data_IF_266886457524
#
_entry.id   IF_266886457524
#
_cell.length_a   1.000
_cell.length_b   1.000
_cell.length_c   1.000
_cell.angle_alpha   90.00
_cell.angle_beta   90.00
_cell.angle_gamma   90.00
#
_symmetry.space_group_name_H-M   'P 1'
#
loop_
_entity.id
_entity.type
_entity.pdbx_description
1 polymer ?
#
# COMPACT_ATOMS: atom_id res chain seq x y z
N UNK A 1 -43.87 32.51 -30.91
CA UNK A 1 -44.69 32.53 -29.24
C UNK A 1 -45.03 31.54 -28.81
N UNK A 2 -44.41 31.06 -28.19
CA UNK A 2 -43.99 29.78 -27.70
C UNK A 2 -44.98 28.59 -27.31
N UNK A 3 -44.95 27.84 -27.68
CA UNK A 3 -45.68 25.67 -27.35
C UNK A 3 -45.17 25.32 -26.07
N UNK A 4 -45.96 25.81 -25.01
CA UNK A 4 -46.00 24.99 -23.94
C UNK A 4 -45.80 23.24 -24.06
N UNK A 5 -45.32 22.45 -23.29
CA UNK A 5 -45.20 21.03 -22.82
C UNK A 5 -45.27 21.19 -21.23
N UNK A 6 -46.50 20.67 -21.35
CA UNK A 6 -46.44 20.00 -19.18
C UNK A 6 -45.66 18.63 -19.59
N UNK A 7 -44.85 18.57 -18.53
CA UNK A 7 -45.11 16.74 -17.87
C UNK A 7 -44.43 16.60 -16.33
N UNK A 8 -44.70 16.11 -15.77
CA UNK A 8 -45.14 16.65 -14.10
C UNK A 8 -43.77 15.86 -13.22
N UNK A 9 -44.27 16.41 -12.06
CA UNK A 9 -43.55 16.13 -10.75
C UNK A 9 -42.65 15.02 -10.67
N UNK A 10 -41.04 15.80 -10.08
CA UNK A 10 -40.37 15.78 -9.57
C UNK A 10 -40.91 14.15 -7.72
N UNK A 11 -40.41 12.91 -8.33
CA UNK A 11 -40.83 12.10 -7.28
C UNK A 11 -38.81 12.21 -6.59
N UNK A 12 -38.63 13.06 -5.63
CA UNK A 12 -37.41 12.96 -4.61
C UNK A 12 -37.34 11.60 -4.04
N UNK A 13 -36.22 10.89 -4.45
CA UNK A 13 -35.77 9.73 -4.13
C UNK A 13 -34.58 9.73 -3.61
N UNK A 14 -34.32 10.36 -2.67
CA UNK A 14 -32.90 10.20 -1.92
C UNK A 14 -32.53 8.47 -1.64
N UNK A 15 -30.81 8.95 -2.39
CA UNK A 15 -29.89 7.18 -1.81
C UNK A 15 -28.66 7.79 -1.42
N UNK A 16 -28.26 8.27 -0.73
CA UNK A 16 -26.97 7.95 -0.06
C UNK A 16 -26.59 6.72 0.02
N UNK A 17 -25.30 6.72 -0.97
CA UNK A 17 -24.37 5.75 -1.44
C UNK A 17 -23.49 5.92 -1.76
N UNK A 18 -22.31 5.95 -0.60
CA UNK A 18 -20.78 6.05 -0.82
C UNK A 18 -20.31 6.18 -2.39
N UNK A 19 -19.06 7.20 -2.32
CA UNK A 19 -18.93 7.68 -3.43
C UNK A 19 -17.74 6.75 -3.41
N UNK A 20 -17.18 6.05 -4.72
CA UNK A 20 -16.25 4.95 -4.78
C UNK A 20 -14.94 6.43 -5.32
N UNK A 21 -13.63 6.16 -4.61
CA UNK A 21 -12.67 7.06 -5.06
C UNK A 21 -11.98 5.80 -6.86
N UNK A 22 -12.65 7.25 -7.36
CA UNK A 22 -11.72 7.48 -8.94
C UNK A 22 -10.96 7.49 -8.62
N UNK A 23 -9.93 6.26 -8.88
CA UNK A 23 -8.25 7.05 -9.59
C UNK A 23 -8.67 7.26 -10.93
N UNK A 24 -8.51 8.51 -11.06
CA UNK A 24 -8.19 8.75 -12.42
C UNK A 24 -6.42 9.11 -13.02
N UNK A 25 -6.23 8.36 -14.46
CA UNK A 25 -4.87 8.66 -14.61
C UNK A 25 -4.81 10.13 -14.89
N UNK A 26 -3.94 10.77 -14.72
CA UNK A 26 -3.75 12.38 -14.97
C UNK A 26 -3.16 12.16 -16.82
N UNK A 27 -3.85 12.42 -17.62
CA UNK A 27 -3.01 12.62 -18.52
C UNK A 27 -2.43 13.98 -18.76
N UNK A 28 -1.34 13.98 -19.14
CA UNK A 28 0.04 15.00 -19.48
C UNK A 28 -0.23 15.29 -20.85
N UNK A 29 -0.05 16.56 -21.03
CA UNK A 29 -0.28 16.96 -22.96
C UNK A 29 1.17 16.27 -23.39
N UNK A 30 0.68 15.62 -24.79
CA UNK A 30 1.86 15.38 -25.67
C UNK A 30 2.45 16.32 -26.24
N UNK A 31 3.06 17.11 -26.03
CA UNK A 31 4.39 17.72 -27.06
C UNK A 31 5.12 17.38 -27.26
N UNK A 32 4.84 17.51 -28.75
CA UNK A 32 5.99 16.27 -30.25
C UNK A 32 6.96 16.07 -29.90
N UNK A 33 7.52 15.14 -30.75
CA UNK A 33 8.63 14.29 -30.49
C UNK A 33 10.14 15.06 -30.74
N UNK A 34 10.61 16.08 -29.43
CA UNK A 34 11.56 16.48 -29.16
C UNK A 34 12.62 15.02 -29.61
N UNK A 35 13.87 15.01 -29.83
CA UNK A 35 14.39 13.58 -30.07
C UNK A 35 15.46 12.93 -28.37
N UNK A 36 15.66 14.20 -27.74
CA UNK A 36 15.88 13.64 -26.45
C UNK A 36 15.52 14.64 -25.85
N UNK A 37 14.75 14.31 -24.54
CA UNK A 37 13.95 14.99 -23.35
C UNK A 37 14.74 14.49 -22.10
N UNK A 38 14.92 16.31 -21.31
CA UNK A 38 15.23 15.79 -20.12
C UNK A 38 14.36 16.33 -19.38
N UNK A 39 14.35 15.59 -18.40
CA UNK A 39 13.04 15.72 -17.36
C UNK A 39 13.19 15.37 -15.84
N UNK A 40 12.49 16.53 -14.88
CA UNK A 40 13.05 16.46 -13.69
C UNK A 40 11.27 15.93 -12.95
N UNK A 41 11.81 14.97 -11.87
CA UNK A 41 10.90 14.05 -11.29
C UNK A 41 10.77 14.50 -9.91
N UNK A 42 10.07 14.67 -8.88
CA UNK A 42 8.39 14.92 -9.20
C UNK A 42 8.88 16.29 -9.88
N UNK A 43 7.44 16.32 -10.74
CA UNK A 43 8.04 17.83 -11.65
C UNK A 43 7.39 19.35 -10.94
N UNK A 44 7.86 19.38 -9.64
CA UNK A 44 7.47 20.44 -8.67
C UNK A 44 7.61 21.82 -9.46
N UNK A 45 6.71 22.68 -9.18
CA UNK A 45 7.16 24.37 -9.70
C UNK A 45 8.12 24.88 -9.11
N UNK A 46 8.30 24.81 -8.19
CA UNK A 46 9.43 25.29 -7.30
C UNK A 46 10.34 23.57 -6.14
N UNK A 47 11.46 24.10 -6.08
CA UNK A 47 12.22 23.05 -5.71
C UNK A 47 12.79 23.72 -4.39
N UNK A 48 12.71 23.34 -3.10
CA UNK A 48 13.02 23.58 -1.59
C UNK A 48 14.20 23.01 -1.05
N UNK A 49 15.19 23.40 -0.05
CA UNK A 49 16.07 22.67 0.37
C UNK A 49 15.25 21.75 1.15
N UNK A 50 16.18 19.98 0.79
CA UNK A 50 15.56 19.00 1.52
C UNK A 50 14.60 18.56 0.62
N UNK A 51 14.50 18.58 -0.86
CA UNK A 51 13.79 17.98 -1.57
C UNK A 51 14.57 17.14 -2.18
N UNK A 52 13.92 15.77 -2.38
CA UNK A 52 14.69 14.50 -3.27
C UNK A 52 14.16 15.13 -5.10
N UNK A 53 14.98 15.03 -5.90
CA UNK A 53 14.62 15.21 -7.25
C UNK A 53 15.31 13.92 -7.73
N UNK A 54 14.97 13.65 -9.38
CA UNK A 54 15.43 13.22 -9.86
C UNK A 54 15.76 13.83 -11.82
N UNK A 55 16.59 13.36 -11.99
CA UNK A 55 17.01 14.08 -13.40
C UNK A 55 16.87 12.42 -14.08
N UNK A 56 15.99 12.79 -15.39
CA UNK A 56 15.76 11.81 -16.35
C UNK A 56 16.47 12.02 -17.57
N UNK A 57 17.23 11.20 -18.07
CA UNK A 57 17.54 11.66 -19.62
C UNK A 57 16.87 10.59 -20.62
N UNK A 58 15.81 10.59 -20.84
CA UNK A 58 15.42 9.71 -22.50
C UNK A 58 15.72 10.26 -23.82
N UNK A 59 16.06 9.14 -24.49
CA UNK A 59 16.06 9.24 -25.99
C UNK A 59 17.64 8.81 -26.26
N UNK A 60 18.08 7.94 -27.20
CA UNK A 60 19.23 7.59 -28.25
C UNK A 60 19.52 6.11 -27.12
N UNK A 61 20.70 5.55 -27.80
CA UNK A 61 21.14 4.26 -26.91
C UNK A 61 22.18 4.62 -26.64
N UNK A 62 22.78 3.54 -25.69
CA UNK A 62 24.09 3.60 -24.85
C UNK A 62 24.28 4.27 -23.44
N UNK A 63 25.14 4.42 -23.06
CA UNK A 63 25.46 5.28 -21.54
C UNK A 63 25.12 6.67 -21.73
N UNK A 64 24.26 6.71 -20.75
CA UNK A 64 24.52 8.99 -19.76
C UNK A 64 25.52 9.06 -19.86
N UNK A 65 25.92 10.26 -20.77
CA UNK A 65 26.99 11.38 -20.09
C UNK A 65 26.16 12.68 -19.39
N UNK A 66 26.43 12.96 -18.09
CA UNK A 66 26.00 14.07 -17.57
C UNK A 66 27.06 14.99 -17.48
N UNK A 67 26.14 16.17 -17.68
CA UNK A 67 27.46 17.67 -17.43
C UNK A 67 26.32 18.71 -16.60
N UNK A 68 26.93 18.96 -15.31
CA UNK A 68 26.21 20.48 -14.57
C UNK A 68 27.55 21.30 -14.73
N UNK A 69 27.30 22.65 -15.17
CA UNK A 69 27.34 23.86 -15.64
C UNK A 69 28.60 23.64 -16.89
N UNK A 70 28.15 22.77 -17.85
CA UNK A 70 29.18 22.41 -18.86
C UNK A 70 30.19 21.34 -18.71
N UNK A 71 30.62 21.24 -17.21
CA UNK A 71 31.60 20.50 -16.84
C UNK A 71 30.84 18.79 -16.49
N UNK A 72 31.53 17.87 -17.30
CA UNK A 72 31.31 16.21 -17.40
C UNK A 72 31.25 15.57 -16.03
N UNK A 73 30.44 15.07 -15.60
CA UNK A 73 30.43 13.69 -14.43
C UNK A 73 30.59 12.33 -14.31
N UNK A 74 31.13 12.08 -13.30
CA UNK A 74 31.37 10.65 -13.40
C UNK A 74 29.81 9.76 -13.48
N UNK A 75 28.77 9.60 -12.82
CA UNK A 75 27.94 9.38 -13.51
C UNK A 75 27.02 9.04 -14.60
N UNK A 76 26.80 7.40 -15.17
CA UNK A 76 26.16 6.93 -16.34
C UNK A 76 25.27 6.22 -16.19
N UNK A 77 24.39 6.53 -15.34
CA UNK A 77 22.81 5.86 -15.00
C UNK A 77 22.00 7.07 -15.95
N UNK A 78 20.90 6.81 -16.29
CA UNK A 78 19.95 7.42 -17.19
C UNK A 78 19.04 8.04 -16.28
N UNK A 79 19.26 7.97 -14.83
CA UNK A 79 18.68 8.33 -13.79
C UNK A 79 19.82 9.49 -12.68
N UNK A 80 19.78 10.34 -12.78
CA UNK A 80 20.72 11.12 -11.81
C UNK A 80 20.00 11.61 -10.30
N UNK A 81 19.83 10.63 -9.42
CA UNK A 81 19.14 11.08 -8.17
C UNK A 81 20.20 11.80 -7.34
N UNK A 82 19.17 13.09 -7.31
CA UNK A 82 20.03 14.41 -6.76
C UNK A 82 18.67 14.30 -4.74
N UNK A 83 19.47 13.86 -3.77
CA UNK A 83 18.46 13.61 -2.39
C UNK A 83 19.06 15.03 -1.34
N UNK A 84 17.99 15.61 -0.69
CA UNK A 84 18.18 16.37 -0.07
C UNK A 84 18.79 17.43 -0.66
N UNK A 85 18.57 17.94 -1.42
CA UNK A 85 19.22 19.22 -2.38
C UNK A 85 19.24 20.46 -1.59
N UNK A 86 20.36 21.32 -1.92
CA UNK A 86 20.70 22.27 -1.36
C UNK A 86 21.07 23.20 -2.15
N UNK A 87 21.32 24.75 -2.17
CA UNK A 87 21.98 25.61 -3.25
C UNK A 87 23.27 25.48 -3.86
N UNK A 88 24.12 24.79 -2.76
CA UNK A 88 24.81 24.13 -4.08
C UNK A 88 24.47 22.76 -5.06
N UNK A 89 23.15 22.04 -5.37
CA UNK A 89 22.77 21.73 -6.28
C UNK A 89 22.21 22.77 -7.19
N UNK A 90 22.53 23.97 -7.42
CA UNK A 90 22.34 24.91 -8.33
C UNK A 90 22.83 24.90 -9.62
N UNK A 91 22.54 25.06 -10.61
CA UNK A 91 23.13 24.80 -12.11
C UNK A 91 22.36 24.98 -13.40
N UNK A 92 23.03 25.20 -14.55
CA UNK A 92 22.43 24.00 -15.91
C UNK A 92 22.91 22.57 -15.67
N UNK A 93 21.72 21.62 -15.58
CA UNK A 93 22.20 21.03 -16.66
C UNK A 93 21.74 20.03 -17.77
N UNK A 94 22.51 19.32 -18.13
CA UNK A 94 22.41 18.78 -19.47
C UNK A 94 22.93 17.20 -19.69
N UNK A 95 22.07 16.40 -20.53
CA UNK A 95 22.75 15.19 -20.37
C UNK A 95 22.82 14.52 -21.94
N UNK A 96 24.00 13.55 -22.41
CA UNK A 96 23.84 13.58 -23.85
C UNK A 96 24.04 11.89 -24.21
N UNK A 97 23.02 11.71 -24.89
CA UNK A 97 22.92 10.00 -25.22
C UNK A 97 23.17 9.68 -26.95
N UNK A 98 23.71 8.94 -27.01
CA UNK A 98 24.03 8.46 -28.85
C UNK A 98 24.38 9.47 -29.94
N UNK A 99 25.62 10.53 -28.69
CA UNK A 99 25.99 11.55 -29.42
C UNK A 99 25.47 12.98 -29.21
N UNK A 100 23.57 12.88 -28.69
CA UNK A 100 23.42 14.46 -28.79
C UNK A 100 22.62 14.98 -27.88
N UNK A 101 23.10 15.70 -27.30
CA UNK A 101 22.90 16.37 -25.90
C UNK A 101 21.58 16.71 -25.79
N UNK A 102 20.86 16.83 -24.52
CA UNK A 102 19.34 17.47 -24.63
C UNK A 102 19.63 18.99 -23.97
N UNK A 103 18.40 19.61 -24.10
CA UNK A 103 17.80 20.90 -23.60
C UNK A 103 18.81 21.18 -22.45
N UNK A 104 19.53 21.95 -22.22
CA UNK A 104 19.84 22.88 -20.55
C UNK A 104 18.25 22.47 -19.84
N UNK A 105 18.98 22.36 -18.63
CA UNK A 105 17.68 22.29 -17.88
C UNK A 105 18.09 22.71 -16.37
N UNK A 106 17.93 24.32 -15.93
CA UNK A 106 18.25 24.91 -14.97
C UNK A 106 17.42 24.38 -13.40
N UNK A 107 17.94 24.11 -12.25
CA UNK A 107 17.96 24.11 -10.89
C UNK A 107 18.63 25.26 -10.51
N UNK A 108 17.30 25.65 -9.51
CA UNK A 108 17.32 26.16 -9.05
C UNK A 108 16.27 26.03 -7.49
N UNK A 109 17.18 25.66 -6.67
CA UNK A 109 16.67 25.51 -5.09
C UNK A 109 16.71 26.59 -4.04
N UNK A 110 15.33 26.94 -3.51
CA UNK A 110 14.75 28.01 -2.81
C UNK A 110 15.19 27.68 -1.16
N UNK A 111 15.56 28.37 -0.69
CA UNK A 111 15.65 28.38 0.88
C UNK A 111 15.27 28.36 2.00
N UNK A 112 13.55 28.88 1.29
CA UNK A 112 12.47 29.06 2.10
C UNK A 112 11.91 28.21 2.19
N UNK A 113 10.98 28.31 3.74
CA UNK A 113 9.90 26.72 3.97
C UNK A 113 8.63 26.71 3.49
N UNK A 114 8.71 25.80 2.56
CA UNK A 114 6.84 25.50 2.01
C UNK A 114 5.72 25.72 3.24
N UNK A 115 4.61 26.42 2.04
CA UNK A 115 3.60 26.65 2.66
C UNK A 115 2.34 26.00 3.48
N UNK A 116 3.30 24.59 3.46
CA UNK A 116 2.35 23.61 4.20
C UNK A 116 3.55 22.58 4.70
N UNK A 117 2.94 22.09 5.51
CA UNK A 117 4.14 20.73 6.32
C UNK A 117 3.63 19.36 6.15
N UNK A 118 3.92 18.44 5.59
CA UNK A 118 3.59 17.21 5.31
C UNK A 118 4.19 16.28 6.29
N UNK A 119 4.30 15.31 7.10
CA UNK A 119 4.69 14.45 7.98
C UNK A 119 4.76 13.37 8.67
N UNK A 120 4.94 12.19 8.35
CA UNK A 120 4.83 11.39 9.09
C UNK A 120 4.25 11.70 10.48
N UNK A 121 2.85 11.13 10.79
CA UNK A 121 1.99 10.78 11.92
C UNK A 121 2.90 9.88 13.07
N UNK A 122 3.58 8.81 12.68
CA UNK A 122 4.46 7.75 13.37
C UNK A 122 5.45 7.63 12.75
N UNK A 123 6.45 7.19 13.31
CA UNK A 123 8.03 6.74 12.43
C UNK A 123 8.78 7.70 11.32
N UNK A 124 10.01 7.01 10.92
CA UNK A 124 10.90 7.73 9.76
C UNK A 124 10.13 7.49 8.34
N UNK A 125 10.80 8.03 7.66
CA UNK A 125 10.80 7.82 6.24
C UNK A 125 11.20 6.08 5.70
N UNK A 126 11.60 5.79 6.26
CA UNK A 126 11.95 4.06 6.24
C UNK A 126 10.64 2.88 6.30
N UNK A 127 10.24 2.81 5.45
CA UNK A 127 8.88 1.64 5.29
C UNK A 127 9.55 0.08 4.79
N UNK A 128 8.79 -0.94 5.50
CA UNK A 128 8.63 -2.34 5.03
C UNK A 128 8.11 -2.60 3.81
N UNK A 129 8.28 -3.54 3.17
CA UNK A 129 7.55 -4.03 2.09
C UNK A 129 5.93 -4.40 2.70
N UNK A 130 5.15 -3.77 2.13
CA UNK A 130 3.17 -4.03 2.23
C UNK A 130 2.91 -3.31 3.05
N UNK A 131 4.05 -2.00 3.72
CA UNK A 131 3.57 -1.04 4.79
C UNK A 131 2.94 0.04 4.17
N UNK A 132 2.31 0.68 4.70
CA UNK A 132 1.23 2.20 4.85
C UNK A 132 1.55 2.41 6.15
N UNK A 133 1.81 4.14 6.07
CA UNK A 133 1.28 4.78 7.11
C UNK A 133 0.40 6.21 6.83
N UNK A 134 0.22 7.33 7.87
CA UNK A 134 -0.36 8.57 7.78
C UNK A 134 0.30 9.60 7.57
N UNK A 135 0.37 9.88 6.68
CA UNK A 135 1.20 11.41 6.66
C UNK A 135 -0.19 12.22 7.13
N UNK A 136 0.44 13.88 7.53
CA UNK A 136 -0.27 14.56 8.42
C UNK A 136 0.24 15.39 7.61
N UNK A 137 -0.91 16.59 6.72
CA UNK A 137 -0.89 17.67 5.99
C UNK A 137 -1.08 18.79 7.53
N UNK A 138 -0.24 19.89 7.37
CA UNK A 138 -0.51 20.86 8.42
C UNK A 138 -0.45 21.98 7.76
N UNK A 139 -1.42 23.18 7.75
CA UNK A 139 -1.54 24.29 6.85
C UNK A 139 -2.03 24.99 7.95
N UNK A 140 -1.71 26.09 7.69
CA UNK A 140 -1.88 27.76 8.27
C UNK A 140 -3.50 27.91 8.03
N UNK A 141 -3.79 27.65 7.08
CA UNK A 141 -5.33 27.99 6.73
C UNK A 141 -6.05 26.96 6.34
N UNK A 142 -7.52 26.71 6.02
CA UNK A 142 -8.20 25.92 6.20
C UNK A 142 -7.61 24.67 5.40
N UNK A 143 -7.31 23.54 5.50
CA UNK A 143 -6.78 22.54 4.81
C UNK A 143 -7.92 21.81 3.75
N UNK A 144 -9.22 22.34 3.67
CA UNK A 144 -9.80 22.13 2.33
C UNK A 144 -9.22 22.92 1.11
N UNK A 145 -9.87 21.74 0.07
CA UNK A 145 -9.46 22.14 -1.50
C UNK A 145 -7.37 22.03 -1.66
N UNK A 146 -6.60 21.10 -0.74
CA UNK A 146 -5.58 20.66 -0.67
C UNK A 146 -5.76 19.49 -1.73
N UNK A 147 -4.37 18.81 -2.41
CA UNK A 147 -4.68 17.73 -3.23
C UNK A 147 -3.38 17.47 -3.04
N UNK A 148 -3.36 16.01 -2.56
CA UNK A 148 -2.19 15.34 -2.51
C UNK A 148 -1.17 14.56 -3.28
N UNK A 149 -0.08 14.24 -4.19
CA UNK A 149 0.43 13.83 -4.60
C UNK A 149 1.48 12.72 -4.88
N UNK A 150 1.37 11.51 -5.75
CA UNK A 150 2.43 10.96 -4.87
C UNK A 150 3.28 10.19 -6.50
N UNK A 151 4.38 10.11 -6.54
CA UNK A 151 5.56 9.90 -7.64
C UNK A 151 5.92 8.58 -6.91
N UNK A 152 5.72 7.39 -7.97
CA UNK A 152 6.77 5.99 -7.56
C UNK A 152 7.08 5.64 -8.79
N UNK A 153 8.65 5.81 -8.81
CA UNK A 153 9.38 5.89 -10.20
C UNK A 153 8.99 7.54 -10.73
N UNK A 154 8.86 6.97 -12.27
CA UNK A 154 7.69 7.55 -13.08
C UNK A 154 6.58 7.96 -12.94
N UNK A 155 5.69 7.41 -12.41
CA UNK A 155 4.32 7.50 -12.34
C UNK A 155 4.02 7.93 -11.02
N UNK A 156 3.37 9.23 -11.70
CA UNK A 156 2.39 9.83 -10.92
C UNK A 156 0.94 10.25 -10.51
N UNK A 157 0.22 10.07 -9.27
CA UNK A 157 -1.08 9.80 -9.08
C UNK A 157 -1.33 10.73 -8.20
N UNK A 158 -2.67 11.56 -8.01
CA UNK A 158 -3.60 12.32 -7.56
C UNK A 158 -4.14 11.28 -6.18
N UNK A 159 -4.04 11.59 -4.94
CA UNK A 159 -4.70 11.49 -3.32
C UNK A 159 -5.40 12.72 -2.80
N UNK A 160 -6.33 12.27 -2.81
CA UNK A 160 -7.55 13.14 -2.23
C UNK A 160 -6.72 12.97 -0.57
N UNK A 161 -7.08 14.62 0.40
CA UNK A 161 -6.66 14.02 1.81
C UNK A 161 -7.99 13.97 2.40
N UNK A 162 -7.99 13.35 3.77
CA UNK A 162 -8.95 12.90 4.20
C UNK A 162 -9.00 14.29 5.77
N UNK A 163 -10.24 15.25 5.21
CA UNK A 163 -9.87 16.55 6.00
C UNK A 163 -11.05 16.08 7.65
N UNK A 164 -9.44 16.90 8.46
CA UNK A 164 -10.46 17.13 10.17
C UNK A 164 -10.45 17.97 9.88
N UNK A 165 -11.80 18.43 10.01
CA UNK A 165 -12.22 19.70 10.41
C UNK A 165 -12.20 20.45 11.29
N UNK A 166 -11.92 20.11 12.54
CA UNK A 166 -12.17 20.00 14.28
C UNK A 166 -10.43 20.39 14.31
N UNK A 167 -9.99 19.66 13.82
CA UNK A 167 -8.46 19.57 14.02
C UNK A 167 -7.56 20.46 12.89
N UNK A 168 -8.10 20.89 11.61
CA UNK A 168 -7.44 21.36 10.88
C UNK A 168 -6.25 20.58 10.15
N UNK A 169 -6.32 19.67 10.10
CA UNK A 169 -5.62 18.96 9.36
C UNK A 169 -5.73 18.14 8.33
N UNK A 170 -5.09 17.24 7.42
CA UNK A 170 -5.38 16.20 6.47
C UNK A 170 -4.42 15.60 6.64
N UNK A 171 -5.18 14.07 6.31
CA UNK A 171 -4.31 12.91 6.37
C UNK A 171 -4.99 12.18 5.17
N UNK A 172 -3.77 11.56 4.88
CA UNK A 172 -2.99 10.79 3.93
C UNK A 172 -2.98 9.48 3.68
N UNK A 173 -3.23 8.35 3.82
CA UNK A 173 -2.50 7.06 3.77
C UNK A 173 -1.79 6.82 2.48
N UNK A 174 -0.17 6.82 2.88
CA UNK A 174 1.01 6.38 2.12
C UNK A 174 1.82 5.19 2.43
N UNK A 175 1.63 5.20 1.11
CA UNK A 175 1.76 2.88 0.90
C UNK A 175 2.95 3.49 -0.71
N UNK A 176 3.70 2.36 -0.12
CA UNK A 176 5.13 2.52 -1.57
C UNK A 176 4.27 1.16 -2.32
N UNK A 177 3.47 0.85 -2.35
CA UNK A 177 2.86 -0.45 -3.21
C UNK A 177 4.53 -1.31 -3.23
N UNK A 178 4.79 -1.64 -4.66
CA UNK A 178 5.76 -2.39 -5.42
C UNK A 178 6.97 -1.45 -5.28
N UNK A 179 6.84 -0.29 -5.41
CA UNK A 179 7.97 0.78 -5.39
C UNK A 179 9.36 0.54 -4.45
N UNK A 180 10.26 0.86 -4.65
CA UNK A 180 11.63 0.55 -3.81
C UNK A 180 11.53 2.33 -3.47
N UNK A 181 10.95 3.27 -3.67
CA UNK A 181 11.22 4.80 -3.25
C UNK A 181 9.48 5.01 -3.64
N UNK A 182 8.83 6.30 -2.93
CA UNK A 182 8.07 7.20 -3.27
C UNK A 182 7.66 8.37 -2.81
N UNK A 183 7.72 9.00 -3.33
CA UNK A 183 7.50 10.88 -2.65
C UNK A 183 6.10 11.28 -3.11
N UNK A 184 6.06 12.27 -1.87
CA UNK A 184 4.44 12.80 -1.48
C UNK A 184 4.83 14.34 -1.15
N UNK A 185 3.29 14.89 -1.73
CA UNK A 185 3.80 16.44 -1.88
C UNK A 185 1.79 16.76 -1.87
N UNK A 186 1.51 18.13 -1.43
CA UNK A 186 0.63 18.30 -1.57
C UNK A 186 0.48 19.69 -2.05
N UNK A 187 -1.03 20.36 -2.33
CA UNK A 187 -0.92 21.11 -3.14
C UNK A 187 -2.23 21.96 -3.10
N UNK A 188 -2.69 23.67 -3.07
CA UNK A 188 -3.32 24.08 -3.37
C UNK A 188 -3.44 25.24 -4.16
N UNK A 189 -3.35 25.43 -5.38
CA UNK A 189 -3.42 26.37 -6.56
C UNK A 189 -1.76 26.65 -6.72
N UNK A 190 -1.06 27.64 -6.34
CA UNK A 190 0.21 27.81 -6.53
C UNK A 190 1.88 27.18 -5.29
N UNK A 191 0.45 27.15 -4.02
CA UNK A 191 1.23 26.74 -3.05
C UNK A 191 1.66 25.34 -3.20
N UNK A 192 2.40 24.64 -2.48
CA UNK A 192 2.93 23.30 -2.51
C UNK A 192 3.82 22.82 -0.64
N UNK A 193 3.11 21.83 -0.06
CA UNK A 193 3.84 21.38 1.08
C UNK A 193 5.54 21.33 0.85
N UNK A 194 6.14 20.71 1.98
CA UNK A 194 7.24 20.12 1.65
C UNK A 194 7.28 19.04 1.18
N UNK A 195 8.39 18.13 0.43
CA UNK A 195 7.93 16.58 -0.25
C UNK A 195 8.23 15.73 1.28
N UNK A 196 7.84 14.55 1.11
CA UNK A 196 8.47 13.42 1.75
C UNK A 196 8.78 12.04 0.90
N UNK A 197 9.70 11.93 0.96
CA UNK A 197 10.38 10.57 0.28
C UNK A 197 10.54 9.26 1.43
N UNK A 198 9.97 8.24 1.29
CA UNK A 198 9.73 7.23 1.70
C UNK A 198 10.24 6.37 0.63
N UNK A 199 10.99 5.56 1.56
CA UNK A 199 11.91 4.32 0.68
C UNK A 199 11.58 3.16 1.81
N UNK A 200 11.56 1.79 0.66
CA UNK A 200 11.20 0.60 0.83
C UNK A 200 12.81 0.06 1.18
N UNK A 201 12.62 -0.38 2.81
CA UNK A 201 13.71 -1.11 3.20
C UNK A 201 13.17 -3.01 3.05
N UNK A 202 14.14 -3.77 2.54
CA UNK A 202 14.02 -5.30 3.13
C UNK A 202 13.72 -5.61 4.51
N UNK A 203 13.85 -4.45 5.34
CA UNK A 203 13.64 -4.47 6.71
C UNK A 203 14.37 -5.34 7.51
N UNK A 204 13.94 -6.44 8.76
CA UNK A 204 14.21 -7.48 9.36
C UNK A 204 13.39 -8.44 8.56
N UNK A 205 13.76 -9.64 8.31
CA UNK A 205 12.80 -10.76 7.38
C UNK A 205 11.63 -10.67 7.76
N UNK A 206 10.98 -11.15 6.48
CA UNK A 206 9.50 -11.05 6.97
C UNK A 206 9.31 -12.58 7.68
N UNK A 207 8.73 -12.01 8.86
CA UNK A 207 7.77 -13.30 9.96
C UNK A 207 6.67 -13.79 8.64
N UNK A 208 5.96 -15.32 9.50
CA UNK A 208 5.29 -16.07 9.16
C UNK A 208 4.35 -16.35 9.72
N UNK A 209 3.03 -16.50 8.93
CA UNK A 209 1.94 -16.76 9.59
C UNK A 209 1.17 -18.60 9.38
N UNK A 210 1.65 -19.53 10.30
CA UNK A 210 1.03 -20.74 9.67
C UNK A 210 0.23 -20.97 10.63
N UNK A 211 -1.18 -22.01 9.88
CA UNK A 211 -2.20 -22.06 10.82
C UNK A 211 -1.52 -23.88 11.91
N UNK A 212 -1.60 -23.48 13.66
CA UNK A 212 -1.46 -24.43 14.18
C UNK A 212 -2.64 -25.56 14.10
N UNK A 213 -4.15 -25.06 14.63
CA UNK A 213 -5.12 -25.65 14.49
C UNK A 213 -6.30 -24.76 13.44
N UNK A 214 -7.40 -25.22 13.37
CA UNK A 214 -8.55 -24.75 12.61
C UNK A 214 -9.06 -23.27 13.43
N UNK A 215 -8.39 -22.82 14.26
CA UNK A 215 -9.04 -21.20 15.20
C UNK A 215 -7.32 -20.82 16.10
N UNK A 216 -5.94 -21.40 15.45
CA UNK A 216 -4.98 -20.89 15.97
C UNK A 216 -4.22 -20.77 14.73
N UNK A 217 -3.38 -19.28 15.10
CA UNK A 217 -2.41 -19.28 14.32
C UNK A 217 -0.83 -19.01 14.75
N UNK A 218 0.37 -19.07 14.37
CA UNK A 218 1.56 -19.20 14.92
C UNK A 218 2.66 -18.05 14.08
N UNK A 219 2.48 -17.09 14.37
CA UNK A 219 3.91 -15.95 14.03
C UNK A 219 5.42 -16.73 14.28
N UNK A 220 6.05 -16.69 13.17
CA UNK A 220 7.63 -16.91 13.26
C UNK A 220 8.54 -16.28 12.63
N UNK A 221 9.58 -16.14 13.11
CA UNK A 221 11.00 -15.42 12.21
C UNK A 221 12.05 -15.92 12.42
N UNK A 222 12.14 -16.74 11.22
CA UNK A 222 13.55 -17.29 11.69
C UNK A 222 15.06 -16.31 11.49
N UNK A 223 15.07 -15.56 10.95
CA UNK A 223 16.16 -14.60 10.18
C UNK A 223 15.64 -13.46 11.04
N UNK A 224 15.14 -12.80 12.12
CA UNK A 224 15.11 -11.82 12.50
C UNK A 224 15.80 -11.69 13.99
N UNK A 225 16.54 -10.49 13.63
CA UNK A 225 17.51 -9.94 14.96
C UNK A 225 17.34 -10.49 15.99
N UNK A 226 18.11 -10.77 17.05
CA UNK A 226 17.31 -10.94 18.16
C UNK A 226 17.00 -9.94 19.04
N UNK A 227 16.93 -8.50 18.56
CA UNK A 227 15.99 -7.65 19.25
C UNK A 227 14.89 -7.63 18.76
N UNK A 228 14.14 -8.73 18.21
CA UNK A 228 13.01 -9.02 18.14
C UNK A 228 12.64 -9.38 18.79
N UNK A 229 11.51 -8.92 19.90
CA UNK A 229 11.72 -9.82 21.57
C UNK A 229 10.09 -9.71 21.70
N UNK A 230 8.81 -9.39 21.06
CA UNK A 230 7.52 -9.41 20.92
C UNK A 230 6.69 -8.79 19.31
N UNK A 231 5.29 -9.93 19.31
CA UNK A 231 4.84 -10.09 17.99
C UNK A 231 3.53 -8.67 18.08
N UNK A 232 3.16 -8.39 16.78
CA UNK A 232 2.14 -8.00 16.82
C UNK A 232 0.80 -8.10 15.91
N UNK A 233 -0.21 -8.29 15.89
CA UNK A 233 -1.01 -8.98 15.56
C UNK A 233 -1.98 -7.93 14.46
N UNK A 234 -2.58 -7.97 13.60
CA UNK A 234 -3.14 -7.50 12.37
C UNK A 234 -4.84 -8.37 12.00
N UNK A 235 -5.48 -7.63 11.84
CA UNK A 235 -6.78 -8.19 11.21
C UNK A 235 -7.07 -7.38 10.42
N UNK A 236 -7.57 -7.64 9.04
CA UNK A 236 -8.01 -6.45 7.99
C UNK A 236 -9.59 -7.20 7.53
N UNK A 237 -10.72 -6.63 7.50
CA UNK A 237 -11.79 -7.14 7.03
C UNK A 237 -11.91 -7.56 5.93
N UNK A 238 -12.28 -8.86 4.62
CA UNK A 238 -12.30 -9.18 3.88
C UNK A 238 -12.90 -7.89 3.09
N UNK A 239 -13.83 -7.21 3.36
CA UNK A 239 -14.38 -6.20 2.07
C UNK A 239 -14.04 -4.67 2.51
N UNK A 240 -13.05 -4.70 3.50
CA UNK A 240 -12.28 -3.50 3.71
C UNK A 240 -10.91 -3.45 3.98
N UNK A 241 -9.95 -3.34 2.76
CA UNK A 241 -8.56 -3.70 2.93
C UNK A 241 -7.71 -2.50 3.70
N UNK A 242 -8.45 -1.59 3.86
CA UNK A 242 -8.20 -0.10 4.58
C UNK A 242 -8.62 -0.04 6.28
N UNK A 243 -9.03 -0.91 6.11
CA UNK A 243 -9.98 -1.09 7.61
C UNK A 243 -8.45 -2.08 8.71
N UNK A 244 -7.35 -2.32 8.91
CA UNK A 244 -6.07 -2.84 9.24
C UNK A 244 -6.18 -2.43 10.48
N UNK A 245 -6.91 -3.41 11.53
CA UNK A 245 -6.87 -3.08 13.33
C UNK A 245 -5.86 -3.78 13.46
N UNK A 246 -5.16 -3.09 14.63
CA UNK A 246 -3.93 -3.65 15.11
C UNK A 246 -4.97 -4.31 16.52
N UNK A 247 -4.33 -5.94 16.68
CA UNK A 247 -5.03 -6.85 17.85
C UNK A 247 -4.22 -6.36 19.18
N UNK A 248 -4.67 -6.79 20.31
CA UNK A 248 -4.21 -6.40 21.45
C UNK A 248 -2.94 -7.59 21.81
N UNK A 249 -3.01 -8.92 21.45
CA UNK A 249 -2.17 -9.81 21.63
C UNK A 249 -0.62 -9.54 21.09
N UNK A 250 0.53 -10.00 21.69
CA UNK A 250 1.59 -9.64 21.46
C UNK A 250 2.76 -10.50 21.55
N UNK A 251 2.01 -12.08 21.32
CA UNK A 251 2.48 -12.99 21.53
C UNK A 251 2.97 -13.85 20.57
N UNK A 252 3.09 -14.75 20.56
CA UNK A 252 3.46 -16.13 19.44
C UNK A 252 2.58 -16.65 18.63
N UNK A 253 1.42 -16.22 18.97
CA UNK A 253 0.27 -17.00 19.09
C UNK A 253 -1.14 -16.01 19.10
N UNK A 254 -2.06 -16.64 18.26
CA UNK A 254 -3.24 -15.90 18.20
C UNK A 254 -4.36 -16.91 18.07
N UNK A 255 -5.35 -17.01 18.71
CA UNK A 255 -7.10 -17.25 18.37
C UNK A 255 -8.08 -16.26 17.72
N UNK A 256 -8.36 -16.82 16.58
CA UNK A 256 -9.34 -16.14 15.45
C UNK A 256 -10.77 -16.59 15.92
N UNK A 257 -11.24 -15.57 16.42
CA UNK A 257 -12.34 -15.36 16.99
C UNK A 257 -13.01 -14.58 15.83
N UNK A 258 -12.99 -13.70 15.08
CA UNK A 258 -13.77 -13.44 14.04
C UNK A 258 -13.13 -13.27 12.49
N UNK A 259 -14.22 -13.40 11.59
CA UNK A 259 -14.20 -13.53 10.21
C UNK A 259 -12.86 -12.33 9.53
N UNK A 260 -11.76 -13.02 8.95
CA UNK A 260 -10.90 -11.70 8.53
C UNK A 260 -9.70 -12.17 8.02
N UNK A 261 -8.67 -11.53 7.17
CA UNK A 261 -7.92 -11.56 6.91
C UNK A 261 -6.38 -11.53 7.92
N UNK A 262 -5.66 -12.01 8.44
CA UNK A 262 -4.52 -12.44 9.52
C UNK A 262 -3.47 -12.14 8.81
N UNK A 263 -2.55 -10.86 9.78
CA UNK A 263 -1.08 -10.64 9.51
C UNK A 263 -0.57 -10.69 11.13
N UNK A 264 0.72 -10.93 11.02
CA UNK A 264 1.82 -10.37 12.01
C UNK A 264 3.14 -10.03 11.80
N UNK A 265 3.52 -9.44 12.90
CA UNK A 265 4.43 -8.75 12.72
C UNK A 265 5.75 -9.11 13.99
N UNK A 266 7.09 -8.83 14.18
CA UNK A 266 7.49 -8.81 15.02
C UNK A 266 8.42 -7.21 15.76
N UNK A 267 8.11 -6.79 16.98
CA UNK A 267 9.03 -5.75 17.13
C UNK A 267 10.15 -5.85 17.31
N UNK A 268 11.02 -4.95 16.55
CA UNK A 268 12.75 -5.26 16.93
C UNK A 268 13.45 -4.07 17.42
N UNK A 269 12.62 -3.20 18.48
CA UNK A 269 12.95 -2.12 19.53
C UNK A 269 12.99 -0.69 18.45
N UNK A 270 13.88 -1.02 17.42
CA UNK A 270 13.63 0.38 16.35
C UNK A 270 12.71 0.06 15.13
N UNK A 271 11.87 -0.66 15.57
CA UNK A 271 10.75 -0.55 14.44
C UNK A 271 9.99 -2.10 13.91
N UNK A 272 9.60 -2.71 13.35
CA UNK A 272 9.08 -4.05 12.90
C UNK A 272 9.65 -4.87 11.62
N UNK A 273 9.56 -6.19 11.93
CA UNK A 273 9.56 -6.85 10.68
C UNK A 273 8.95 -6.35 9.82
N UNK A 274 9.39 -7.30 8.33
CA UNK A 274 8.36 -7.53 7.17
C UNK A 274 7.61 -7.97 7.99
N UNK A 275 6.22 -7.38 7.11
CA UNK A 275 4.61 -7.98 7.35
C UNK A 275 4.87 -9.81 6.72
N UNK A 276 4.00 -10.86 7.73
CA UNK A 276 4.09 -11.88 7.01
C UNK A 276 2.94 -12.01 5.98
N UNK A 277 2.79 -13.78 5.30
CA UNK A 277 1.72 -13.68 4.63
C UNK A 277 0.74 -13.57 4.92
N UNK A 278 -0.58 -13.41 4.57
CA UNK A 278 -1.41 -13.24 5.02
C UNK A 278 -1.95 -14.51 5.01
N UNK A 279 -3.03 -14.69 5.85
CA UNK A 279 -4.13 -15.84 6.51
C UNK A 279 -5.32 -15.66 6.69
N UNK A 280 -6.57 -16.50 5.22
CA UNK A 280 -7.83 -16.17 5.39
C UNK A 280 -8.70 -17.06 6.58
N UNK A 281 -9.30 -16.01 6.95
CA UNK A 281 -10.21 -17.23 8.00
C UNK A 281 -11.51 -16.50 7.98
N UNK A 282 -12.69 -17.31 7.66
CA UNK A 282 -13.82 -17.63 7.57
C UNK A 282 -15.08 -17.69 8.92
N UNK A 283 -13.97 -17.63 10.16
CA UNK A 283 -15.22 -18.80 10.78
C UNK A 283 -15.12 -20.21 10.65
N UNK A 284 -15.75 -21.08 12.14
CA UNK A 284 -16.05 -22.16 11.82
C UNK A 284 -17.12 -22.29 10.94
N UNK A 285 -17.95 -23.31 10.31
CA UNK A 285 -18.96 -23.31 9.59
C UNK A 285 -20.14 -24.17 11.29
N UNK A 286 -21.04 -23.01 11.35
CA UNK A 286 -21.62 -23.59 12.63
C UNK A 286 -22.34 -24.67 12.51
N UNK A 287 -22.38 -25.94 12.86
CA UNK A 287 -22.95 -26.91 12.57
C UNK A 287 -24.38 -27.08 12.76
N UNK A 288 -24.86 -26.18 11.51
CA UNK A 288 -26.42 -26.83 11.77
C UNK A 288 -26.51 -28.27 11.68
N UNK A 289 -27.58 -28.44 13.17
CA UNK A 289 -28.55 -29.63 13.14
C UNK A 289 -29.21 -29.60 12.01
N UNK A 290 -29.22 -30.65 11.10
CA UNK A 290 -30.05 -30.65 9.80
C UNK A 290 -30.96 -31.26 10.56
N UNK A 291 -31.98 -30.48 10.57
CA UNK A 291 -33.40 -31.37 10.99
C UNK A 291 -33.79 -32.16 9.56
N UNK A 292 -33.31 -33.12 9.87
CA UNK A 292 -34.06 -34.30 8.89
C UNK A 292 -35.48 -33.64 9.06
N UNK A 293 -36.67 -33.93 7.72
CA UNK A 293 -38.14 -33.63 7.53
C UNK A 293 -38.58 -34.92 7.84
N UNK A 294 -39.60 -34.62 8.70
CA UNK A 294 -40.52 -35.25 8.91
C UNK A 294 -41.56 -36.13 7.83
N UNK A 295 -41.39 -37.01 6.88
CA UNK A 295 -42.78 -37.40 6.60
C UNK A 295 -42.02 -38.53 5.57
N UNK A 296 -42.46 -40.06 5.49
CA UNK A 296 -43.66 -40.11 5.37
C UNK A 296 -43.68 -41.79 6.27
N UNK A 297 -44.36 -42.03 7.32
CA UNK A 297 -44.79 -43.59 7.24
C UNK A 297 -45.52 -44.46 5.61
N UNK A 298 -44.57 -45.81 6.00
CA UNK A 298 -45.92 -46.51 5.10
C UNK A 298 -44.77 -47.56 4.88
N UNK A 299 -45.61 -48.93 5.76
CA UNK A 299 -44.67 -50.01 6.31
C UNK A 299 -45.39 -51.29 4.83
N UNK A 300 -44.69 -52.02 4.50
CA UNK A 300 -44.93 -53.03 4.44
C UNK A 300 -43.36 -53.97 4.80
N UNK A 301 -43.77 -55.11 5.46
CA UNK A 301 -42.52 -55.88 6.20
C UNK A 301 -42.74 -57.46 5.07
N UNK A 302 -41.32 -57.94 4.78
CA UNK A 302 -40.95 -59.02 4.89
C UNK A 302 -39.18 -59.18 5.52
N UNK A 303 -39.30 -59.85 6.54
CA UNK A 303 -38.47 -61.02 6.98
C UNK A 303 -36.72 -60.97 6.71
N UNK A 304 -36.21 -61.35 7.94
CA UNK A 304 -35.19 -62.07 8.34
C UNK A 304 -34.41 -62.65 7.33
N UNK A 305 -33.41 -62.18 6.31
CA UNK A 305 -32.14 -63.15 6.32
C UNK A 305 -31.18 -63.14 7.03
N UNK A 306 -30.20 -64.52 7.63
CA UNK A 306 -29.26 -64.43 8.50
C UNK A 306 -27.92 -64.07 8.16
N UNK A 307 -27.29 -63.45 8.84
CA UNK A 307 -26.05 -63.21 8.38
C UNK A 307 -25.16 -64.73 8.98
N UNK A 308 -24.49 -65.09 7.65
CA UNK A 308 -23.29 -66.25 8.45
C UNK A 308 -22.02 -65.57 8.07
N UNK A 309 -21.22 -65.25 9.25
CA UNK A 309 -19.73 -65.69 9.31
C UNK A 309 -18.91 -65.12 10.46
N UNK A 310 -19.24 -65.52 11.34
CA UNK A 310 -18.24 -65.82 12.61
C UNK A 310 -18.30 -67.16 13.04
N UNK A 311 -17.90 -68.05 13.25
CA UNK A 311 -17.25 -69.03 14.60
C UNK A 311 -16.64 -70.37 14.00
N UNK A 312 -14.82 -70.25 13.67
CA UNK A 312 -14.53 -71.56 13.89
C UNK A 312 -13.15 -71.13 14.49
N UNK A 313 -13.07 -71.55 16.04
CA UNK A 313 -12.10 -71.75 17.04
C UNK A 313 -12.82 -72.22 18.18
N UNK A 314 -12.52 -73.51 18.53
CA UNK A 314 -12.15 -74.25 19.66
C UNK A 314 -13.17 -75.30 20.01
N UNK A 315 -12.44 -76.46 20.16
CA UNK A 315 -12.35 -77.55 20.61
C UNK A 315 -11.78 -79.02 20.42
N UNK A 316 -11.20 -78.88 21.57
CA UNK A 316 -10.60 -80.09 21.72
C UNK A 316 -9.18 -81.14 21.10
N UNK A 317 -8.21 -81.15 21.71
CA UNK A 317 -7.71 -81.55 22.88
C UNK A 317 -7.89 -83.66 22.48
N UNK A 318 -6.70 -84.27 22.97
CA UNK A 318 -6.80 -85.92 23.37
C UNK A 318 -6.05 -86.04 22.19
N UNK A 319 -4.92 -87.44 22.59
CA UNK A 319 -4.48 -87.91 23.80
C UNK A 319 -3.49 -89.26 23.21
N UNK A 320 -1.97 -88.63 23.44
CA UNK A 320 -1.06 -89.79 23.48
C UNK A 320 0.24 -89.58 22.43
#
# INVERSE_FOLDING_TARGET
>A
MSIVYEVPQLMVIYNEALAWSKVAPVMVPREGPSKHRMSFLPRFPDVFVGDDITLLCKGGSGTTKWFINGVKQSHQDSLMLLTAVTSNNNGEYECERGGSKSIKLPINVLELEPHAQLSPSIGGAVMSKGDGRNLVLQVDDDPNGWVCFVLRGENGFRIHPAVDENMKRAVIFAELKEAKRATFWCKKGTQRSNAVTLKMTDGPPATTVDSVSTTRLRCSCNDCPASCTSYRWYRTLFNDSFARQNLSENGQYIEMDEEGLYSCRMDCGKGFSRFSNVYSYKGEPERGYEQLPEKARDYEAMTVEENPYEELNAGLGQIV
#
